data_IF_792986394502
#
_entry.id   IF_792986394502
#
_cell.length_a   1.000
_cell.length_b   1.000
_cell.length_c   1.000
_cell.angle_alpha   90.00
_cell.angle_beta   90.00
_cell.angle_gamma   90.00
#
_symmetry.space_group_name_H-M   'P 1'
#
loop_
_entity.id
_entity.type
_entity.pdbx_description
1 polymer ?
#
# COMPACT_ATOMS: atom_id res chain seq x y z
N UNK A 1 -8.37 -8.60 6.24
CA UNK A 1 -7.76 -8.32 4.81
C UNK A 1 -5.85 -8.02 5.07
N UNK A 2 -5.00 -8.58 4.70
CA UNK A 2 -3.70 -8.56 4.24
C UNK A 2 -3.45 -7.81 3.51
N UNK A 3 -2.89 -6.28 3.87
CA UNK A 3 -2.27 -5.55 3.07
C UNK A 3 -0.82 -5.07 3.18
N UNK A 4 -0.49 -5.64 1.95
CA UNK A 4 1.12 -5.16 1.55
C UNK A 4 1.35 -4.34 1.58
N UNK A 5 2.29 -3.14 2.03
CA UNK A 5 2.54 -1.60 1.84
C UNK A 5 4.03 -1.76 0.92
N UNK A 6 3.99 -0.64 -0.08
CA UNK A 6 4.69 -0.65 -1.00
C UNK A 6 4.98 0.93 -1.00
N UNK A 7 6.74 0.87 -1.33
CA UNK A 7 6.87 2.57 -1.24
C UNK A 7 8.63 2.94 -1.40
N UNK A 8 8.72 4.11 -1.72
CA UNK A 8 9.80 4.40 -1.34
C UNK A 8 10.86 4.39 -0.25
N UNK A 9 12.01 3.81 0.02
CA UNK A 9 12.64 3.69 1.10
C UNK A 9 14.08 4.42 0.95
N UNK A 10 14.96 4.18 -0.05
CA UNK A 10 16.34 4.53 0.24
C UNK A 10 16.24 5.27 0.07
N UNK A 11 17.33 6.56 0.07
CA UNK A 11 17.62 8.19 0.20
C UNK A 11 16.57 9.00 1.17
N UNK A 12 15.51 8.03 1.33
CA UNK A 12 14.96 9.24 2.38
C UNK A 12 15.46 9.19 3.68
N UNK A 13 15.41 10.09 4.60
CA UNK A 13 15.47 10.18 5.58
C UNK A 13 14.58 8.93 6.40
N UNK A 14 15.56 8.32 7.73
CA UNK A 14 14.82 7.29 8.42
C UNK A 14 14.22 6.46 7.47
N UNK A 15 14.61 6.24 6.29
CA UNK A 15 14.31 5.14 5.26
C UNK A 15 12.83 5.23 4.89
N UNK A 16 12.26 6.39 5.17
CA UNK A 16 10.36 6.45 4.87
C UNK A 16 10.04 5.52 5.67
N UNK A 17 10.57 5.09 7.12
CA UNK A 17 9.76 4.58 7.95
C UNK A 17 8.48 5.04 9.08
N UNK A 18 8.72 6.29 9.00
CA UNK A 18 7.34 7.11 9.64
C UNK A 18 6.30 6.91 8.39
N UNK A 19 6.27 7.24 7.56
CA UNK A 19 5.29 7.32 6.40
C UNK A 19 4.71 5.37 6.65
N UNK A 20 5.84 4.38 5.87
CA UNK A 20 5.26 3.09 6.38
C UNK A 20 4.48 3.15 7.46
N UNK A 21 4.87 3.04 8.81
CA UNK A 21 4.12 2.57 9.89
C UNK A 21 2.72 3.64 9.91
N UNK A 22 2.87 4.84 9.72
CA UNK A 22 1.40 6.20 9.78
C UNK A 22 0.75 4.92 8.43
N UNK A 23 0.86 4.41 7.43
CA UNK A 23 -0.23 4.19 6.51
C UNK A 23 -0.25 2.49 7.17
N UNK A 24 0.56 1.67 7.88
CA UNK A 24 0.45 0.38 8.37
C UNK A 24 -0.72 1.01 10.02
N UNK A 25 -0.91 2.42 10.44
CA UNK A 25 -1.50 2.57 11.34
C UNK A 25 -3.12 2.43 10.73
N UNK A 26 -3.17 3.27 9.53
CA UNK A 26 -4.81 3.42 8.41
C UNK A 26 -5.05 1.80 8.28
N UNK A 27 -3.92 1.05 7.85
CA UNK A 27 -4.64 -0.25 7.69
C UNK A 27 -5.47 -0.96 9.14
N UNK A 28 -4.56 -1.18 9.60
CA UNK A 28 -5.21 -1.09 11.25
C UNK A 28 -6.30 -0.49 11.46
N UNK A 29 -6.52 0.29 11.66
CA UNK A 29 -7.83 1.20 11.61
C UNK A 29 -9.28 0.83 10.96
N UNK A 30 -8.77 0.46 9.37
CA UNK A 30 -9.92 -0.22 8.76
C UNK A 30 -10.41 -1.58 8.70
N UNK A 31 -9.85 -1.85 9.98
CA UNK A 31 -10.27 -4.07 10.38
C UNK A 31 -9.18 -4.66 9.64
N UNK A 32 -7.77 -4.47 8.74
CA UNK A 32 -7.02 -5.28 8.14
C UNK A 32 -5.40 -5.23 8.83
N UNK A 33 -5.08 -5.69 8.32
CA UNK A 33 -4.03 -6.50 8.65
C UNK A 33 -2.50 -6.10 8.23
N UNK A 34 -1.71 -5.04 8.63
CA UNK A 34 -0.70 -4.32 7.78
C UNK A 34 0.44 -5.78 7.23
N UNK A 35 1.18 -5.89 5.94
CA UNK A 35 2.39 -6.64 6.05
C UNK A 35 3.50 -5.14 5.32
N UNK A 36 4.13 -4.33 6.12
CA UNK A 36 4.77 -3.70 6.50
C UNK A 36 6.21 -3.72 6.52
N UNK A 37 7.41 -4.01 5.58
CA UNK A 37 8.21 -4.12 5.11
C UNK A 37 9.59 -3.36 6.16
N UNK A 38 8.97 -2.11 6.35
CA UNK A 38 9.61 -0.88 6.94
C UNK A 38 9.87 -1.66 8.52
N UNK A 39 9.49 -2.77 9.06
CA UNK A 39 9.43 -3.63 10.40
C UNK A 39 11.11 -4.64 10.69
N UNK A 40 10.97 -4.79 8.97
CA UNK A 40 12.52 -5.29 9.20
C UNK A 40 14.13 -4.62 9.36
N UNK A 41 14.81 -5.31 10.15
CA UNK A 41 16.05 -5.17 10.59
C UNK A 41 17.01 -4.07 9.82
N UNK A 42 17.98 -3.62 9.83
CA UNK A 42 18.95 -2.20 9.17
C UNK A 42 20.02 -3.39 8.65
N UNK A 43 20.92 -3.25 8.13
CA UNK A 43 21.83 -4.35 7.63
C UNK A 43 21.60 -5.09 6.30
N UNK A 44 20.73 -5.46 5.85
CA UNK A 44 20.19 -6.68 5.18
C UNK A 44 20.75 -5.83 3.61
N UNK A 45 21.51 -6.77 2.61
CA UNK A 45 21.43 -6.15 1.46
C UNK A 45 20.21 -5.86 0.70
N UNK A 46 20.01 -5.07 -0.45
CA UNK A 46 18.66 -4.90 -1.25
C UNK A 46 18.11 -6.48 -1.64
N UNK A 47 18.89 -7.58 -2.17
CA UNK A 47 18.21 -8.46 -2.38
C UNK A 47 17.45 -9.22 -1.69
N UNK A 48 18.22 -8.85 -0.06
CA UNK A 48 17.53 -9.72 0.57
C UNK A 48 15.87 -9.22 1.22
N UNK A 49 16.05 -7.46 1.35
CA UNK A 49 14.94 -6.53 1.35
C UNK A 49 13.89 -7.51 0.35
N UNK A 50 14.27 -7.50 -0.97
CA UNK A 50 13.01 -7.75 -1.61
C UNK A 50 12.57 -9.18 -1.75
N UNK A 51 13.56 -9.87 -1.25
CA UNK A 51 13.19 -11.73 -1.41
C UNK A 51 11.73 -11.64 -0.27
N UNK A 52 12.46 -10.95 1.14
CA UNK A 52 11.24 -11.07 2.06
C UNK A 52 10.52 -10.36 1.53
N UNK A 53 10.04 -8.95 1.20
CA UNK A 53 8.59 -8.22 0.35
C UNK A 53 7.77 -8.95 -0.44
N UNK A 54 8.66 -9.22 -1.40
CA UNK A 54 8.14 -10.54 -2.43
C UNK A 54 7.33 -11.42 -1.57
N UNK A 55 7.67 -12.02 -0.90
CA UNK A 55 7.40 -12.90 0.20
C UNK A 55 6.06 -12.51 1.21
N UNK A 56 5.94 -11.37 1.73
CA UNK A 56 4.87 -10.69 2.09
C UNK A 56 4.24 -10.23 1.22
N UNK A 57 4.55 -9.60 0.10
CA UNK A 57 3.27 -9.51 -1.34
C UNK A 57 2.62 -10.86 -1.85
N UNK A 58 3.17 -11.88 -2.07
CA UNK A 58 2.97 -13.15 -1.98
C UNK A 58 1.67 -14.02 -1.62
N UNK A 59 1.80 -13.56 0.10
CA UNK A 59 0.67 -13.32 0.98
C UNK A 59 -0.35 -12.91 1.06
N UNK A 60 -0.24 -11.11 0.90
CA UNK A 60 -1.42 -10.44 0.94
C UNK A 60 -2.28 -10.50 0.14
N UNK A 61 -3.47 -10.01 0.34
CA UNK A 61 -4.74 -9.78 0.04
C UNK A 61 -4.92 -8.54 -0.90
N UNK A 62 -4.05 -7.45 -0.75
CA UNK A 62 -4.15 -6.04 -1.40
C UNK A 62 -2.75 -5.71 -1.14
N UNK A 63 -2.69 -4.44 -1.89
CA UNK A 63 -1.24 -3.74 -2.52
C UNK A 63 -1.58 -2.32 -1.75
N UNK A 64 -0.95 -1.55 -1.02
CA UNK A 64 -1.40 -0.45 -0.98
C UNK A 64 0.04 0.49 -1.34
N UNK A 65 0.19 1.23 -2.49
CA UNK A 65 1.13 2.04 -2.93
C UNK A 65 1.23 3.12 -2.24
N UNK A 66 2.32 3.70 -1.50
CA UNK A 66 2.85 4.87 -0.94
C UNK A 66 2.83 5.93 -2.09
N UNK A 67 3.00 7.59 -1.68
CA UNK A 67 2.85 7.99 -2.81
C UNK A 67 4.19 8.53 -3.82
N UNK A 68 4.82 8.37 -4.66
CA UNK A 68 6.08 8.19 -5.15
C UNK A 68 6.99 6.86 -5.56
N UNK A 69 5.94 5.64 -5.59
CA UNK A 69 6.27 4.52 -5.61
C UNK A 69 6.43 4.62 -6.82
N UNK A 70 6.81 5.19 -8.05
CA UNK A 70 6.63 5.41 -9.31
C UNK A 70 8.38 5.68 -9.63
N UNK A 71 8.80 6.11 -8.89
CA UNK A 71 10.27 6.39 -8.58
C UNK A 71 11.28 5.55 -7.88
N UNK A 72 10.64 4.10 -7.23
CA UNK A 72 11.02 3.54 -6.26
C UNK A 72 11.70 2.15 -7.25
N UNK A 73 12.13 1.78 -7.51
CA UNK A 73 12.47 0.52 -8.16
C UNK A 73 12.02 -0.75 -7.76
N UNK A 74 12.08 -0.84 -6.45
CA UNK A 74 11.82 -1.95 -5.48
C UNK A 74 10.28 -1.66 -5.57
N UNK A 75 9.68 -0.95 -5.24
CA UNK A 75 8.09 -1.01 -5.25
C UNK A 75 7.48 -0.94 -6.64
N UNK A 76 8.17 -0.54 -7.58
CA UNK A 76 7.65 -0.93 -9.47
C UNK A 76 7.84 -2.53 -9.31
N UNK A 77 8.70 -2.98 -8.63
CA UNK A 77 8.86 -4.77 -9.21
C UNK A 77 7.56 -5.34 -8.07
N UNK A 78 7.36 -4.62 -7.03
CA UNK A 78 6.39 -5.06 -6.00
C UNK A 78 4.83 -4.99 -7.05
N UNK A 79 4.82 -3.85 -7.27
CA UNK A 79 3.74 -3.45 -7.79
C UNK A 79 3.37 -4.43 -9.63
N UNK A 80 4.73 -4.62 -9.92
CA UNK A 80 4.16 -5.69 -11.38
C UNK A 80 4.13 -6.55 -11.15
N UNK A 81 4.66 -7.16 -9.89
CA UNK A 81 4.15 -9.02 -9.62
C UNK A 81 2.80 -8.78 -8.57
N UNK A 82 2.25 -7.54 -7.91
CA UNK A 82 1.08 -7.47 -8.08
C UNK A 82 0.06 -7.74 -8.82
N UNK A 83 0.20 -7.24 -9.82
CA UNK A 83 -0.60 -7.03 -11.23
C UNK A 83 -0.67 -8.70 -11.29
N UNK A 84 0.42 -9.46 -11.73
CA UNK A 84 0.58 -10.61 -12.24
C UNK A 84 -0.07 -11.54 -11.61
N UNK A 85 0.19 -11.45 -10.16
CA UNK A 85 -1.33 -12.40 -9.04
C UNK A 85 -2.34 -11.66 -9.27
N UNK A 86 -2.80 -10.98 -9.73
CA UNK A 86 -4.32 -10.21 -9.64
C UNK A 86 -4.20 -9.70 -8.36
N UNK A 87 -3.49 -9.59 -7.70
CA UNK A 87 -3.46 -8.75 -6.33
C UNK A 87 -4.21 -7.41 -6.69
N UNK A 88 -5.27 -6.83 -5.95
CA UNK A 88 -6.03 -5.68 -5.84
C UNK A 88 -4.89 -4.39 -5.43
N UNK A 89 -4.75 -3.36 -5.69
CA UNK A 89 -4.37 -2.07 -5.20
C UNK A 89 -5.52 -1.48 -4.32
N UNK A 90 -5.22 -0.93 -3.09
CA UNK A 90 -6.07 -0.23 -2.39
C UNK A 90 -5.51 1.29 -2.27
N UNK A 91 -6.49 2.09 -1.87
CA UNK A 91 -6.46 3.11 -1.49
C UNK A 91 -7.24 3.73 -0.47
N UNK A 92 -6.66 4.60 0.76
CA UNK A 92 -7.66 5.19 1.81
C UNK A 92 -8.16 6.54 1.64
N UNK A 93 -9.67 6.90 1.62
CA UNK A 93 -9.60 8.24 0.73
C UNK A 93 -10.27 8.67 2.60
N UNK A 94 -9.38 9.84 2.66
CA UNK A 94 -9.59 10.37 3.78
C UNK A 94 -10.90 11.36 3.80
N UNK A 95 -11.56 10.91 4.52
CA UNK A 95 -13.24 11.78 4.43
C UNK A 95 -12.94 13.39 5.24
N UNK A 96 -13.34 14.03 4.56
CA UNK A 96 -12.66 15.48 5.13
C UNK A 96 -11.80 16.49 4.01
N UNK A 97 -11.41 16.04 2.95
CA UNK A 97 -10.36 16.58 1.70
C UNK A 97 -11.40 16.43 0.29
N UNK A 98 -12.24 17.84 0.78
CA UNK A 98 -12.94 18.15 -0.49
C UNK A 98 -11.83 19.00 -1.30
N UNK A 99 -11.49 18.00 -2.27
CA UNK A 99 -11.54 19.08 -3.91
C UNK A 99 -12.33 18.61 -5.10
N UNK A 100 -12.66 19.47 -5.31
CA UNK A 100 -14.43 19.45 -6.15
C UNK A 100 -14.15 18.28 -6.87
N UNK A 101 -15.40 17.89 -7.55
CA UNK A 101 -16.54 17.10 -8.37
C UNK A 101 -15.69 17.32 -9.66
N UNK A 102 -14.71 15.81 -10.19
CA UNK A 102 -14.80 15.88 -11.39
C UNK A 102 -15.30 14.15 -11.60
N UNK A 103 -16.61 13.95 -11.70
CA UNK A 103 -17.21 13.10 -12.53
C UNK A 103 -16.47 12.30 -13.77
N UNK A 104 -15.88 11.28 -13.03
CA UNK A 104 -15.62 10.28 -14.32
C UNK A 104 -16.54 9.94 -14.77
N UNK A 105 -16.13 9.26 -15.88
CA UNK A 105 -17.17 8.66 -16.83
C UNK A 105 -17.34 7.36 -16.97
N UNK A 106 -18.24 6.49 -16.96
CA UNK A 106 -18.77 5.07 -16.50
C UNK A 106 -18.01 4.01 -17.22
N UNK A 107 -16.95 4.05 -18.06
CA UNK A 107 -16.07 2.76 -18.55
C UNK A 107 -15.00 2.24 -17.69
N UNK A 108 -14.50 2.86 -16.75
CA UNK A 108 -13.04 2.03 -15.89
C UNK A 108 -13.46 1.01 -15.52
N UNK A 109 -12.87 -0.06 -15.76
CA UNK A 109 -13.07 -0.92 -14.61
C UNK A 109 -12.03 -1.02 -13.76
N UNK A 110 -11.77 -0.76 -12.74
CA UNK A 110 -11.09 -0.41 -11.65
C UNK A 110 -12.13 -0.57 -9.95
N UNK A 111 -12.58 -1.58 -9.31
CA UNK A 111 -13.21 -2.21 -8.47
C UNK A 111 -12.83 -0.99 -7.47
N UNK A 112 -13.87 -0.52 -7.36
CA UNK A 112 -14.69 1.00 -6.34
C UNK A 112 -14.86 0.02 -4.85
N UNK A 113 -14.30 -0.27 -4.21
CA UNK A 113 -14.87 -1.20 -2.54
C UNK A 113 -14.95 0.01 -1.95
N UNK A 114 -16.50 0.34 -2.16
CA UNK A 114 -16.96 1.30 -1.07
C UNK A 114 -17.40 0.76 0.69
N UNK A 115 -16.19 1.65 1.31
CA UNK A 115 -15.78 0.85 2.76
C UNK A 115 -17.80 1.90 3.33
N UNK A 116 -18.64 0.81 3.58
CA UNK A 116 -19.59 1.60 4.30
C UNK A 116 -19.55 0.98 5.97
N UNK A 117 -19.05 2.41 6.73
CA UNK A 117 -19.27 2.03 8.02
C UNK A 117 -20.27 2.46 8.49
N UNK A 118 -21.23 1.23 9.32
CA UNK A 118 -22.31 1.01 9.69
C UNK A 118 -23.51 2.18 10.43
N UNK A 119 -24.51 2.98 10.16
CA UNK A 119 -24.92 3.56 11.24
C UNK A 119 -25.05 3.03 12.36
N UNK A 120 -24.61 3.83 13.53
CA UNK A 120 -24.65 3.40 14.53
C UNK A 120 -25.71 4.61 15.71
N UNK A 121 -26.85 3.98 15.76
CA UNK A 121 -28.19 4.46 16.79
C UNK A 121 -28.34 6.16 16.49
#
# INVERSE_FOLDING_TARGET
MKVYIAGPMSGLPNFNRDRFNEIAGLVVESGNIPLNPAILPDGLPERDYMAIGIAMLQCADAIYLIEGWENSAGAKAEKALADKLNIPRIRFLIAGWQHRRLTLPDWLPGVIIPFYLEDRK
#
